data_IF_002492378964
#
_entry.id   IF_002492378964
#
_cell.length_a   1.000
_cell.length_b   1.000
_cell.length_c   1.000
_cell.angle_alpha   90.00
_cell.angle_beta   90.00
_cell.angle_gamma   90.00
#
_symmetry.space_group_name_H-M   'P 1'
#
loop_
_entity.id
_entity.type
_entity.pdbx_description
1 polymer ?
#
# COMPACT_ATOMS: atom_id res chain seq x y z
N UNK A 1 -8.31 6.59 -36.58
CA UNK A 1 -7.46 5.61 -37.64
C UNK A 1 -6.90 4.66 -37.28
N UNK A 2 -6.69 3.66 -36.77
CA UNK A 2 -5.93 2.31 -36.33
C UNK A 2 -5.29 2.45 -35.00
N UNK A 3 -6.01 1.62 -33.80
CA UNK A 3 -6.21 0.36 -33.41
C UNK A 3 -4.83 -0.15 -33.38
N UNK A 4 -4.40 -0.70 -32.44
CA UNK A 4 -3.33 -2.28 -31.94
C UNK A 4 -4.64 -2.53 -30.90
N UNK A 5 -4.50 -4.09 -31.47
CA UNK A 5 -5.15 -4.94 -30.29
C UNK A 5 -3.85 -5.97 -30.05
N UNK A 6 -4.31 -6.37 -28.48
CA UNK A 6 -3.78 -7.65 -27.77
C UNK A 6 -3.14 -8.91 -28.27
N UNK A 7 -2.38 -9.19 -28.42
CA UNK A 7 -2.24 -10.69 -28.37
C UNK A 7 -1.00 -11.42 -27.58
N UNK A 8 -1.76 -11.99 -26.91
CA UNK A 8 -1.09 -12.86 -25.75
C UNK A 8 -0.24 -13.91 -26.89
N UNK A 9 1.36 -14.27 -26.33
CA UNK A 9 1.69 -15.57 -26.44
C UNK A 9 2.82 -15.57 -25.53
N UNK A 10 2.18 -17.34 -24.21
CA UNK A 10 3.00 -18.02 -23.62
C UNK A 10 3.44 -19.51 -24.56
N UNK A 11 4.62 -19.68 -24.77
CA UNK A 11 4.85 -20.54 -24.94
C UNK A 11 6.86 -21.01 -24.53
N UNK A 12 7.00 -21.90 -23.92
CA UNK A 12 7.85 -22.64 -23.33
C UNK A 12 9.31 -22.83 -24.54
N UNK A 13 10.35 -22.76 -23.83
CA UNK A 13 11.83 -23.85 -23.88
C UNK A 13 12.62 -23.67 -25.38
N UNK A 14 13.62 -23.77 -24.63
CA UNK A 14 15.01 -24.58 -25.31
C UNK A 14 15.55 -24.42 -26.49
N UNK A 15 17.02 -23.86 -26.72
CA UNK A 15 17.90 -23.83 -27.70
C UNK A 15 19.54 -22.91 -26.96
N UNK A 16 19.82 -23.88 -26.05
CA UNK A 16 21.29 -23.72 -25.51
C UNK A 16 22.04 -24.46 -27.29
N UNK A 17 22.35 -23.78 -27.71
CA UNK A 17 23.79 -24.03 -28.58
C UNK A 17 24.71 -23.26 -29.09
N UNK A 18 26.02 -23.25 -29.23
CA UNK A 18 26.97 -22.37 -29.93
C UNK A 18 28.69 -22.84 -29.10
N UNK A 19 29.18 -23.98 -29.56
CA UNK A 19 30.16 -23.99 -30.35
C UNK A 19 31.32 -23.09 -30.47
N UNK A 20 32.12 -23.31 -29.95
CA UNK A 20 33.95 -23.07 -30.09
C UNK A 20 34.84 -24.84 -29.91
N UNK A 21 35.08 -25.60 -31.17
CA UNK A 21 36.21 -25.39 -31.71
C UNK A 21 37.64 -26.14 -31.18
N UNK A 22 37.73 -27.35 -31.68
CA UNK A 22 39.05 -28.10 -32.00
C UNK A 22 40.19 -28.26 -30.71
N UNK A 23 40.82 -29.46 -30.31
CA UNK A 23 42.24 -29.35 -30.71
C UNK A 23 42.41 -30.90 -30.66
N UNK A 24 42.96 -31.76 -31.96
CA UNK A 24 44.14 -32.65 -31.94
C UNK A 24 44.03 -34.11 -31.11
N UNK A 25 43.80 -35.24 -32.29
CA UNK A 25 44.64 -36.23 -32.42
C UNK A 25 45.37 -36.87 -31.53
N UNK A 26 44.74 -37.96 -31.11
CA UNK A 26 46.48 -39.62 -31.65
C UNK A 26 45.83 -40.67 -31.09
N UNK A 27 46.06 -41.86 -31.97
CA UNK A 27 45.40 -42.81 -31.61
C UNK A 27 46.26 -44.24 -31.10
N UNK A 28 45.98 -45.02 -30.76
CA UNK A 28 46.67 -46.61 -30.83
C UNK A 28 45.52 -47.68 -30.04
N UNK A 29 45.63 -48.42 -30.59
CA UNK A 29 45.10 -49.81 -29.94
C UNK A 29 45.23 -49.98 -28.44
N UNK A 30 43.96 -50.95 -28.46
CA UNK A 30 43.93 -52.24 -27.26
C UNK A 30 42.41 -53.05 -27.67
N UNK A 31 42.32 -54.22 -27.91
CA UNK A 31 41.06 -54.81 -27.89
C UNK A 31 41.10 -55.60 -26.49
N UNK A 32 39.87 -55.57 -25.71
CA UNK A 32 39.63 -56.27 -24.91
C UNK A 32 38.56 -57.47 -25.04
N UNK A 33 38.90 -58.55 -24.34
CA UNK A 33 37.82 -59.88 -24.49
C UNK A 33 36.35 -59.97 -24.60
N UNK A 34 35.48 -60.84 -25.49
CA UNK A 34 34.54 -61.13 -25.09
C UNK A 34 33.33 -60.70 -23.86
N UNK A 35 32.96 -59.83 -23.78
CA UNK A 35 31.47 -59.63 -22.26
C UNK A 35 30.79 -61.45 -22.40
N UNK A 36 30.34 -61.42 -21.15
CA UNK A 36 29.46 -62.26 -20.80
C UNK A 36 28.01 -61.61 -21.05
N UNK A 37 26.88 -62.58 -21.34
CA UNK A 37 25.62 -62.60 -21.46
C UNK A 37 24.87 -61.86 -20.53
N UNK A 38 24.04 -61.11 -21.04
CA UNK A 38 23.36 -60.20 -19.70
C UNK A 38 22.78 -60.94 -19.34
N UNK A 39 22.50 -60.65 -17.88
CA UNK A 39 21.31 -61.17 -16.72
C UNK A 39 20.61 -60.56 -16.90
N UNK A 40 19.30 -60.84 -17.08
CA UNK A 40 18.24 -59.78 -17.18
C UNK A 40 17.79 -59.07 -16.31
N UNK A 41 17.87 -58.07 -16.23
CA UNK A 41 17.63 -57.20 -15.13
C UNK A 41 16.10 -57.39 -14.81
N UNK A 42 15.48 -57.23 -13.34
CA UNK A 42 14.21 -57.76 -13.48
C UNK A 42 13.35 -56.02 -13.63
N UNK A 43 12.27 -56.06 -13.94
CA UNK A 43 11.78 -55.12 -15.22
C UNK A 43 11.30 -54.69 -13.51
N UNK A 44 11.48 -53.00 -13.23
CA UNK A 44 10.62 -52.74 -12.50
C UNK A 44 9.16 -52.59 -12.57
N UNK A 45 8.80 -53.40 -11.33
CA UNK A 45 7.14 -53.20 -11.10
C UNK A 45 6.91 -51.91 -11.58
N UNK A 46 5.73 -51.20 -12.33
CA UNK A 46 5.33 -50.23 -12.53
C UNK A 46 4.79 -49.57 -10.63
N UNK A 47 6.32 -48.51 -10.70
CA UNK A 47 6.03 -47.70 -9.29
C UNK A 47 4.42 -47.29 -9.56
N UNK A 48 3.44 -47.60 -8.99
CA UNK A 48 1.82 -46.72 -9.29
C UNK A 48 2.15 -45.05 -8.39
N UNK A 49 2.58 -44.20 -9.45
CA UNK A 49 2.03 -42.95 -8.98
C UNK A 49 1.26 -42.39 -7.93
N UNK A 50 1.16 -42.41 -6.73
CA UNK A 50 0.71 -41.66 -6.00
C UNK A 50 0.25 -40.64 -6.77
N UNK A 51 -1.14 -40.89 -7.26
CA UNK A 51 -1.68 -39.23 -7.69
C UNK A 51 -1.85 -38.76 -6.46
N UNK A 52 -0.54 -38.08 -5.73
CA UNK A 52 -1.07 -37.17 -4.66
C UNK A 52 -3.00 -36.69 -4.51
N UNK A 53 -3.66 -36.97 -3.75
CA UNK A 53 -4.87 -36.97 -3.45
C UNK A 53 -4.88 -35.24 -4.02
N UNK A 54 -5.88 -34.92 -4.69
CA UNK A 54 -6.22 -32.94 -4.38
C UNK A 54 -6.36 -32.98 -3.29
N UNK A 55 -5.62 -31.98 -2.58
CA UNK A 55 -5.72 -31.57 -1.68
C UNK A 55 -7.00 -30.26 -1.99
N UNK A 56 -8.16 -30.25 -1.74
CA UNK A 56 -9.27 -29.59 -2.08
C UNK A 56 -9.11 -28.27 -1.38
N UNK A 57 -8.40 -28.10 -0.01
CA UNK A 57 -7.64 -27.07 0.51
C UNK A 57 -6.87 -26.18 -0.37
N UNK A 58 -5.89 -26.59 -1.23
CA UNK A 58 -5.21 -26.18 -1.89
C UNK A 58 -5.83 -26.01 -2.92
N UNK A 59 -6.68 -26.55 -3.83
CA UNK A 59 -7.42 -26.11 -5.37
C UNK A 59 -8.24 -24.74 -4.66
N UNK A 60 -8.85 -25.01 -3.95
CA UNK A 60 -9.74 -23.94 -3.18
C UNK A 60 -8.76 -22.52 -3.20
N UNK A 61 -7.54 -22.50 -2.97
CA UNK A 61 -6.68 -21.26 -2.55
C UNK A 61 -6.19 -21.11 -4.12
N UNK A 62 -5.85 -21.92 -4.45
CA UNK A 62 -5.61 -21.72 -6.58
C UNK A 62 -6.40 -21.12 -7.25
N UNK A 63 -7.74 -21.73 -7.04
CA UNK A 63 -8.96 -20.85 -7.27
C UNK A 63 -9.41 -19.77 -6.62
N UNK A 64 -8.61 -19.21 -5.84
CA UNK A 64 -8.79 -17.75 -5.25
C UNK A 64 -7.90 -17.17 -5.62
N UNK A 65 -6.79 -17.56 -5.69
CA UNK A 65 -5.71 -16.67 -6.68
C UNK A 65 -5.99 -16.35 -8.22
N UNK A 66 -6.55 -17.11 -8.54
CA UNK A 66 -6.68 -17.22 -10.01
C UNK A 66 -7.97 -16.25 -10.69
N UNK A 67 -8.98 -16.08 -9.15
CA UNK A 67 -10.12 -15.12 -9.14
C UNK A 67 -9.25 -13.77 -8.60
N UNK A 68 -8.40 -13.60 -7.92
CA UNK A 68 -7.55 -12.25 -7.97
C UNK A 68 -6.84 -11.98 -8.54
N UNK A 69 -5.94 -12.39 -9.28
CA UNK A 69 -5.11 -12.04 -10.42
C UNK A 69 -5.40 -10.83 -11.70
N UNK A 70 -6.42 -10.12 -11.16
CA UNK A 70 -6.82 -9.38 -12.22
C UNK A 70 -6.20 -7.94 -12.04
N UNK A 71 -6.36 -7.29 -10.77
CA UNK A 71 -6.27 -6.61 -10.27
C UNK A 71 -4.84 -5.98 -9.61
N UNK A 72 -4.27 -4.50 -10.24
CA UNK A 72 -2.55 -4.31 -10.08
C UNK A 72 -2.90 -3.89 -8.68
N UNK A 73 -1.89 -4.93 -7.92
CA UNK A 73 -1.15 -4.47 -6.28
C UNK A 73 -0.81 -3.41 -5.94
N UNK A 74 -1.55 -2.69 -5.04
CA UNK A 74 -0.96 -1.32 -4.59
C UNK A 74 -1.99 -0.17 -5.14
N UNK A 75 -1.48 1.10 -4.77
CA UNK A 75 -1.58 2.08 -4.73
C UNK A 75 -1.35 3.23 -5.97
N UNK A 76 -0.28 3.13 -6.49
CA UNK A 76 0.09 3.65 -7.73
C UNK A 76 -0.66 3.40 -8.77
N UNK A 77 -1.53 2.73 -9.35
CA UNK A 77 -2.69 2.58 -9.81
C UNK A 77 -3.73 3.75 -9.75
N UNK A 78 -4.34 3.77 -8.67
CA UNK A 78 -5.38 5.14 -7.93
C UNK A 78 -4.75 5.95 -8.43
N UNK A 79 -3.43 6.45 -7.95
CA UNK A 79 -2.80 7.36 -7.94
C UNK A 79 -2.78 8.20 -9.50
N UNK A 80 -2.57 7.36 -10.25
CA UNK A 80 -2.63 7.32 -11.97
C UNK A 80 -4.20 8.09 -12.90
N UNK A 81 -5.04 7.48 -12.05
CA UNK A 81 -6.36 7.56 -12.51
C UNK A 81 -6.45 9.22 -12.37
N UNK A 82 -7.01 10.31 -13.24
CA UNK A 82 -6.86 11.66 -13.43
C UNK A 82 -7.88 11.90 -12.72
N UNK A 83 -8.73 11.04 -12.00
CA UNK A 83 -10.37 11.81 -10.85
C UNK A 83 -9.31 11.82 -9.30
N UNK A 84 -7.89 11.47 -9.34
CA UNK A 84 -7.88 11.33 -7.63
C UNK A 84 -7.00 12.23 -7.57
N UNK A 85 -7.43 12.73 -6.26
CA UNK A 85 -6.79 13.78 -5.21
C UNK A 85 -6.12 13.77 -4.15
N UNK A 86 -4.77 14.40 -4.01
CA UNK A 86 -4.62 14.51 -2.32
C UNK A 86 -5.02 15.71 -1.52
N UNK A 87 -5.70 15.10 -0.45
CA UNK A 87 -7.00 16.45 0.35
C UNK A 87 -5.92 16.42 1.30
N UNK A 88 -5.51 17.77 1.87
CA UNK A 88 -5.50 17.93 3.22
C UNK A 88 -6.56 18.00 4.12
N UNK A 89 -6.94 16.86 5.02
CA UNK A 89 -8.17 17.15 5.80
C UNK A 89 -7.71 17.19 7.65
N UNK A 90 -8.42 18.05 8.39
CA UNK A 90 -7.55 18.37 9.51
C UNK A 90 -8.94 17.37 10.34
N UNK A 91 -7.95 16.35 11.28
CA UNK A 91 -8.52 15.78 11.83
C UNK A 91 -8.30 16.59 13.61
N UNK A 92 -8.66 15.76 14.92
CA UNK A 92 -8.46 15.68 15.92
C UNK A 92 -6.79 15.38 16.57
N UNK A 93 -6.04 14.66 15.74
CA UNK A 93 -4.76 14.39 15.74
C UNK A 93 -3.46 15.01 14.69
N UNK A 94 -4.97 16.01 14.06
CA UNK A 94 -3.42 17.20 12.95
C UNK A 94 -3.49 17.18 11.74
N UNK A 95 -3.18 17.63 10.97
CA UNK A 95 -3.72 17.51 9.26
C UNK A 95 -2.99 16.30 9.17
N UNK A 96 -3.69 15.69 8.01
CA UNK A 96 -3.54 14.38 7.28
C UNK A 96 -3.38 14.79 5.74
N UNK A 97 -2.63 14.31 5.14
CA UNK A 97 -2.96 13.93 3.58
C UNK A 97 -3.64 12.96 3.32
N UNK A 98 -5.00 12.91 3.01
CA UNK A 98 -5.89 11.81 2.41
C UNK A 98 -6.12 11.66 1.18
N UNK A 99 -6.10 10.43 0.49
CA UNK A 99 -6.28 10.07 -0.92
C UNK A 99 -7.84 10.08 -1.03
N UNK A 100 -8.08 10.61 -2.12
CA UNK A 100 -9.80 10.84 -2.51
C UNK A 100 -9.65 10.20 -3.85
N UNK A 101 -9.70 9.08 -4.03
CA UNK A 101 -9.88 8.51 -5.57
C UNK A 101 -11.76 8.76 -6.29
N UNK A 102 -11.47 8.63 -6.96
CA UNK A 102 -12.86 8.38 -7.83
C UNK A 102 -13.57 7.20 -7.33
N UNK A 103 -15.26 7.42 -7.35
CA UNK A 103 -16.21 6.41 -6.63
C UNK A 103 -16.21 5.11 -6.64
N UNK A 104 -15.54 4.29 -5.79
CA UNK A 104 -14.88 2.95 -6.19
C UNK A 104 -16.03 1.82 -6.10
N UNK A 105 -16.18 1.03 -6.98
CA UNK A 105 -17.41 -0.32 -6.96
C UNK A 105 -17.33 -0.75 -5.74
N UNK A 106 -18.54 -1.24 -5.01
CA UNK A 106 -19.13 -2.19 -4.02
C UNK A 106 -17.85 -3.75 -3.99
N UNK A 107 -18.01 -4.35 -5.32
CA UNK A 107 -17.15 -5.21 -5.77
C UNK A 107 -15.55 -4.75 -5.30
N UNK A 108 -14.67 -5.29 -4.79
CA UNK A 108 -13.22 -5.17 -4.88
C UNK A 108 -12.54 -5.48 -5.70
N UNK A 109 -12.90 -6.81 -6.82
CA UNK A 109 -12.18 -7.23 -7.70
C UNK A 109 -12.36 -5.54 -8.87
N UNK A 110 -13.36 -4.88 -9.27
CA UNK A 110 -13.27 -4.22 -10.07
C UNK A 110 -12.71 -2.76 -9.82
N UNK A 111 -12.00 -2.60 -8.75
CA UNK A 111 -10.46 -1.69 -8.08
C UNK A 111 -9.43 -1.40 -9.18
N UNK A 112 -9.05 -0.66 -10.24
CA UNK A 112 -8.00 -0.79 -10.89
C UNK A 112 -6.68 -0.65 -9.92
N UNK A 113 -6.55 -0.62 -8.65
CA UNK A 113 -5.67 -0.64 -7.90
C UNK A 113 -6.05 -1.52 -6.61
N UNK A 114 -5.53 -2.34 -6.01
CA UNK A 114 -6.24 -2.75 -4.44
C UNK A 114 -4.93 -2.58 -3.51
N UNK A 115 -4.93 -2.20 -2.14
CA UNK A 115 -4.25 -2.45 -1.47
C UNK A 115 -4.28 -3.95 -0.60
N UNK A 116 -3.13 -4.07 0.28
CA UNK A 116 -3.40 -5.20 1.01
C UNK A 116 -4.19 -6.04 2.32
N UNK A 117 -5.37 -4.46 2.23
CA UNK A 117 -6.76 -4.51 2.95
C UNK A 117 -7.95 -4.93 1.99
N UNK A 118 -7.92 -4.64 1.11
CA UNK A 118 -8.96 -4.45 0.00
C UNK A 118 -8.74 -6.38 -0.56
N UNK A 119 -7.71 -6.59 -0.90
CA UNK A 119 -6.83 -8.22 -1.26
C UNK A 119 -7.76 -9.01 -0.01
N UNK A 120 -7.23 -8.80 1.03
CA UNK A 120 -7.32 -9.68 2.15
C UNK A 120 -9.64 -9.73 2.23
N UNK A 121 -9.92 -8.39 2.10
CA UNK A 121 -11.24 -8.49 1.84
C UNK A 121 -12.12 -9.21 1.13
N UNK A 122 -11.76 -9.17 -0.29
CA UNK A 122 -12.14 -10.08 -1.38
C UNK A 122 -11.91 -11.55 -0.83
N UNK A 123 -10.78 -11.65 -0.83
CA UNK A 123 -10.73 -13.02 -0.01
C UNK A 123 -10.99 -13.88 0.52
N UNK A 124 -11.39 -12.59 1.74
CA UNK A 124 -12.13 -13.39 2.64
C UNK A 124 -13.69 -13.52 2.06
N UNK A 125 -14.44 -12.67 1.53
CA UNK A 125 -15.87 -12.61 0.80
C UNK A 125 -15.75 -13.98 0.00
N UNK A 126 -14.84 -14.54 -0.75
CA UNK A 126 -14.93 -15.42 -1.30
C UNK A 126 -14.33 -16.43 -0.80
N UNK A 127 -13.93 -16.76 0.08
CA UNK A 127 -13.41 -18.32 1.17
C UNK A 127 -14.49 -18.32 1.85
N UNK A 128 -15.15 -17.03 2.58
CA UNK A 128 -16.49 -17.43 3.91
C UNK A 128 -17.91 -18.54 2.74
N UNK A 129 -17.82 -18.38 1.34
CA UNK A 129 -19.01 -19.21 0.86
C UNK A 129 -18.63 -20.70 0.86
N UNK A 130 -17.37 -21.00 0.89
CA UNK A 130 -16.66 -22.33 1.14
C UNK A 130 -17.34 -22.92 2.06
N UNK A 131 -18.13 -24.50 1.64
CA UNK A 131 -18.04 -25.32 2.76
C UNK A 131 -16.77 -25.95 3.70
N UNK A 132 -15.57 -26.26 2.74
CA UNK A 132 -13.72 -25.92 3.21
C UNK A 132 -13.51 -25.37 4.40
N UNK A 133 -14.15 -24.06 4.88
CA UNK A 133 -13.87 -23.03 5.17
C UNK A 133 -13.86 -23.77 6.72
N UNK A 134 -13.69 -23.34 7.68
CA UNK A 134 -14.43 -23.22 9.25
C UNK A 134 -14.63 -22.09 9.80
N UNK A 135 -13.08 -21.55 9.69
CA UNK A 135 -13.04 -20.01 10.33
C UNK A 135 -12.22 -19.52 9.44
N UNK A 136 -12.68 -17.82 9.35
CA UNK A 136 -11.92 -16.98 8.56
C UNK A 136 -11.48 -15.74 9.30
N UNK A 137 -10.33 -14.74 9.04
CA UNK A 137 -10.43 -13.61 9.82
C UNK A 137 -9.22 -13.16 8.83
N UNK A 138 -9.26 -11.43 9.40
CA UNK A 138 -8.74 -11.11 8.52
C UNK A 138 -7.51 -10.14 9.64
N UNK A 139 -5.72 -10.59 9.48
CA UNK A 139 -4.98 -10.18 10.74
C UNK A 139 -3.99 -9.13 9.78
N UNK A 140 -3.25 -8.22 10.88
CA UNK A 140 -2.41 -7.42 10.13
C UNK A 140 -0.99 -8.00 10.34
N UNK A 141 0.05 -7.46 9.90
CA UNK A 141 1.83 -7.85 10.73
C UNK A 141 2.24 -6.87 9.73
N UNK A 142 3.47 -6.68 10.77
CA UNK A 142 4.04 -5.34 10.53
C UNK A 142 5.71 -5.60 9.49
N UNK A 143 6.12 -5.61 8.60
CA UNK A 143 7.19 -5.74 8.07
C UNK A 143 8.41 -4.32 8.90
N UNK A 144 9.43 -4.65 9.31
CA UNK A 144 10.41 -4.16 9.73
C UNK A 144 11.03 -2.88 8.57
N UNK A 145 10.85 -1.67 8.41
CA UNK A 145 11.24 -0.69 7.43
C UNK A 145 12.87 -0.22 8.28
N UNK A 146 14.19 0.37 7.33
CA UNK A 146 14.50 0.94 7.92
C UNK A 146 15.40 1.73 6.38
N UNK A 147 15.65 3.13 6.71
CA UNK A 147 16.15 3.98 5.90
C UNK A 147 17.21 4.72 7.04
N UNK A 148 18.32 5.06 6.54
CA UNK A 148 19.58 5.61 6.94
C UNK A 148 19.71 5.11 8.60
N UNK A 149 19.03 4.18 9.41
CA UNK A 149 19.37 3.23 10.65
C UNK A 149 17.50 4.37 11.49
N UNK A 150 17.08 5.03 10.52
CA UNK A 150 15.63 5.15 11.21
C UNK A 150 14.72 4.34 10.89
N UNK A 151 13.91 3.59 12.09
CA UNK A 151 12.89 2.20 12.09
C UNK A 151 11.76 2.83 11.69
N UNK A 152 11.04 2.49 10.89
CA UNK A 152 9.88 2.26 10.18
C UNK A 152 9.22 0.88 10.51
N UNK A 153 7.97 1.12 10.18
CA UNK A 153 7.13 -0.38 9.90
C UNK A 153 6.31 -0.09 9.25
N UNK A 154 6.06 -0.73 8.21
CA UNK A 154 4.71 -1.47 6.81
C UNK A 154 4.01 -2.47 6.99
N UNK A 155 2.74 -1.66 7.19
CA UNK A 155 1.81 -2.97 8.16
C UNK A 155 1.08 -3.26 6.90
N UNK A 156 1.05 -4.60 6.62
CA UNK A 156 0.43 -5.47 5.45
C UNK A 156 -0.76 -6.06 6.27
N UNK A 157 -1.92 -6.39 5.46
CA UNK A 157 -3.19 -7.15 6.03
C UNK A 157 -2.93 -8.61 4.98
N UNK A 158 -3.53 -9.57 5.77
CA UNK A 158 -3.67 -11.06 4.93
C UNK A 158 -4.94 -11.71 5.96
N UNK A 159 -5.00 -12.77 4.68
CA UNK A 159 -6.40 -13.45 5.66
C UNK A 159 -5.77 -14.73 6.11
N UNK A 160 -6.58 -15.13 7.20
CA UNK A 160 -5.95 -16.35 8.05
C UNK A 160 -7.18 -17.13 7.79
N UNK A 161 -6.50 -18.40 7.57
CA UNK A 161 -7.97 -19.61 7.41
C UNK A 161 -7.75 -20.68 7.98
N UNK A 162 -8.60 -21.25 8.65
CA UNK A 162 -8.56 -22.60 9.11
C UNK A 162 -9.72 -23.26 8.43
N UNK A 163 -9.28 -24.71 7.71
CA UNK A 163 -10.26 -25.62 6.94
C UNK A 163 -11.00 -26.11 8.12
N UNK A 164 -12.33 -27.28 7.60
CA UNK A 164 -12.79 -28.49 8.21
C UNK A 164 -12.18 -29.43 8.69
N UNK A 165 -10.69 -29.60 8.12
CA UNK A 165 -9.96 -30.75 8.43
C UNK A 165 -9.11 -30.53 9.19
N UNK A 166 -8.67 -28.80 9.71
CA UNK A 166 -8.11 -28.56 10.87
C UNK A 166 -7.00 -27.85 10.76
N UNK A 167 -6.58 -27.82 9.16
CA UNK A 167 -5.11 -27.30 8.80
C UNK A 167 -5.61 -25.72 8.46
N UNK A 168 -4.69 -24.92 8.70
CA UNK A 168 -4.51 -23.39 8.41
C UNK A 168 -3.72 -22.95 6.82
N UNK A 169 -4.18 -21.81 6.80
CA UNK A 169 -3.38 -21.25 5.39
C UNK A 169 -3.27 -19.43 6.19
N UNK A 170 -2.61 -18.98 5.80
CA UNK A 170 -2.19 -17.63 5.80
C UNK A 170 -2.12 -17.36 3.84
N UNK A 171 -3.40 -16.29 3.85
CA UNK A 171 -3.48 -15.90 2.21
C UNK A 171 -2.95 -14.65 2.24
N UNK A 172 -1.73 -14.16 2.06
CA UNK A 172 -1.37 -13.14 1.45
C UNK A 172 -1.44 -13.12 0.21
N UNK A 173 -1.96 -12.45 -0.68
CA UNK A 173 -2.19 -12.12 -1.98
C UNK A 173 -1.17 -10.97 -2.37
N UNK A 174 -0.67 -10.41 -1.78
CA UNK A 174 0.72 -9.27 -2.30
C UNK A 174 1.41 -9.92 -3.20
N UNK A 175 2.25 -9.43 -4.14
CA UNK A 175 3.56 -10.18 -4.75
C UNK A 175 4.31 -10.16 -4.07
N UNK A 176 4.60 -9.78 -2.75
CA UNK A 176 5.10 -9.93 -1.66
C UNK A 176 4.99 -11.55 -0.96
N UNK A 177 4.43 -12.53 -1.58
CA UNK A 177 3.99 -13.89 -1.52
C UNK A 177 3.96 -14.56 -1.76
N UNK A 178 5.26 -15.49 -2.22
CA UNK A 178 5.07 -16.36 -3.32
C UNK A 178 4.71 -18.00 -2.73
N UNK A 179 4.14 -18.31 -1.45
CA UNK A 179 3.69 -18.91 -0.86
C UNK A 179 2.59 -18.71 0.40
N UNK A 180 1.42 -20.08 0.59
CA UNK A 180 0.19 -19.63 1.41
C UNK A 180 -0.07 -20.00 2.55
N UNK A 181 1.74 -19.97 3.07
CA UNK A 181 1.94 -20.45 4.66
C UNK A 181 3.57 -19.25 4.60
N UNK A 182 3.84 -18.48 4.37
CA UNK A 182 4.48 -17.40 4.89
C UNK A 182 4.38 -17.09 6.26
N UNK A 183 5.00 -17.16 7.14
CA UNK A 183 5.04 -17.50 8.63
C UNK A 183 5.00 -15.72 9.23
N UNK A 184 4.09 -15.17 9.22
CA UNK A 184 3.95 -13.32 9.45
C UNK A 184 3.36 -13.19 11.33
N UNK A 185 4.33 -13.11 12.12
CA UNK A 185 3.48 -12.52 13.49
C UNK A 185 2.60 -11.52 13.05
N UNK A 186 1.27 -11.97 13.47
CA UNK A 186 0.26 -11.19 13.82
C UNK A 186 0.18 -10.27 14.65
N UNK A 187 0.35 -8.93 14.53
CA UNK A 187 0.10 -7.85 15.50
C UNK A 187 -1.06 -8.03 16.38
N UNK A 188 -2.10 -7.65 14.95
CA UNK A 188 -3.85 -7.83 14.86
C UNK A 188 -4.30 -8.53 14.38
N UNK A 189 -5.85 -8.81 15.07
CA UNK A 189 -7.26 -9.17 14.22
C UNK A 189 -8.33 -8.27 14.07
N UNK A 190 -8.68 -8.52 12.61
CA UNK A 190 -9.78 -7.94 12.68
C UNK A 190 -11.02 -9.08 12.63
N UNK A 191 -11.49 -9.61 13.54
CA UNK A 191 -12.30 -10.63 13.47
C UNK A 191 -13.59 -9.95 13.98
N UNK A 192 -14.08 -8.83 13.89
CA UNK A 192 -15.51 -8.51 13.88
C UNK A 192 -15.84 -8.19 12.85
N UNK A 193 -16.74 -8.86 11.67
CA UNK A 193 -17.84 -8.61 10.59
C UNK A 193 -17.85 -6.72 10.23
N UNK A 194 -18.45 -6.55 11.49
CA UNK A 194 -19.19 -5.22 11.10
C UNK A 194 -17.91 -4.28 11.14
N UNK A 195 -16.97 -4.22 12.22
CA UNK A 195 -15.61 -3.40 11.56
C UNK A 195 -14.83 -3.92 10.35
N UNK A 196 -15.03 -5.13 9.90
CA UNK A 196 -14.07 -5.26 8.39
C UNK A 196 -15.09 -4.57 7.57
N UNK A 197 -16.16 -4.36 7.36
CA UNK A 197 -17.27 -4.21 6.58
C UNK A 197 -17.24 -2.51 6.18
N UNK A 198 -16.80 -1.82 7.80
CA UNK A 198 -17.03 -1.10 7.89
C UNK A 198 -15.59 -0.38 7.82
N UNK A 199 -14.66 -0.82 8.03
CA UNK A 199 -13.35 -0.22 7.45
C UNK A 199 -13.19 -0.58 5.72
N UNK A 200 -13.96 -1.37 5.21
CA UNK A 200 -13.80 -1.67 3.86
C UNK A 200 -15.11 -0.39 2.93
N UNK A 201 -16.20 0.05 3.49
CA UNK A 201 -16.86 1.04 3.30
C UNK A 201 -15.84 2.44 3.42
N UNK A 202 -15.32 2.69 4.31
CA UNK A 202 -14.48 3.73 4.90
C UNK A 202 -13.49 4.02 3.82
N UNK A 203 -12.45 2.56 3.24
CA UNK A 203 -12.19 2.67 2.43
C UNK A 203 -12.12 3.19 1.20
N UNK A 204 -13.89 2.64 0.49
CA UNK A 204 -14.47 3.51 -0.77
C UNK A 204 -14.06 5.01 -0.96
N UNK A 205 -14.36 5.88 0.86
CA UNK A 205 -15.10 7.05 0.56
C UNK A 205 -13.23 7.81 0.62
N UNK A 206 -12.29 7.41 0.27
CA UNK A 206 -10.85 7.77 1.11
C UNK A 206 -10.20 7.77 2.04
N UNK A 207 -8.71 7.25 2.07
CA UNK A 207 -8.47 6.76 3.53
C UNK A 207 -6.74 7.93 3.11
N UNK A 208 -6.42 8.03 4.70
CA UNK A 208 -4.70 8.54 5.04
C UNK A 208 -3.91 8.31 4.19
N UNK A 209 -3.18 8.72 3.51
CA UNK A 209 -1.85 8.07 2.76
C UNK A 209 -1.15 7.17 3.50
N UNK A 210 -0.96 7.75 4.94
CA UNK A 210 -0.25 6.67 5.80
C UNK A 210 -0.22 5.21 6.01
N UNK A 211 -1.76 5.30 5.75
CA UNK A 211 -2.49 4.05 5.85
C UNK A 211 -2.31 3.28 4.56
N UNK A 212 -1.97 3.62 3.23
CA UNK A 212 -1.96 3.26 2.67
C UNK A 212 -0.76 2.81 1.82
N UNK A 213 -0.02 1.40 2.35
CA UNK A 213 1.00 1.13 2.09
C UNK A 213 0.78 -0.62 1.57
N UNK A 214 1.38 -1.07 0.58
CA UNK A 214 1.98 -0.68 -0.29
C UNK A 214 1.99 0.35 -1.32
N UNK A 215 2.63 1.45 -2.39
CA UNK A 215 2.35 1.72 -3.74
C UNK A 215 2.76 1.21 -4.62
N UNK A 216 3.49 0.55 -4.66
CA UNK A 216 3.56 -0.16 -6.06
C UNK A 216 5.23 -1.76 -5.39
N UNK A 217 4.75 -2.50 -6.05
CA UNK A 217 5.71 -3.89 -5.94
C UNK A 217 6.59 -3.20 -7.71
N UNK A 218 7.74 -3.59 -7.72
CA UNK A 218 8.48 -3.32 -8.76
C UNK A 218 9.46 -4.80 -8.87
N UNK A 219 9.62 -5.18 -10.05
CA UNK A 219 10.59 -6.20 -10.06
C UNK A 219 11.22 -5.43 -11.29
N UNK A 220 12.83 -5.79 -11.17
CA UNK A 220 13.87 -5.37 -11.75
C UNK A 220 14.74 -6.29 -11.65
N UNK A 221 15.66 -6.61 -12.82
CA UNK A 221 16.83 -7.97 -13.17
C UNK A 221 16.22 -9.05 -12.03
N UNK A 222 14.98 -9.09 -11.91
CA UNK A 222 14.46 -10.20 -10.91
C UNK A 222 14.31 -10.02 -9.81
N UNK A 223 14.95 -8.85 -9.01
CA UNK A 223 14.77 -8.77 -7.78
C UNK A 223 13.49 -7.92 -7.39
N UNK A 224 13.01 -8.20 -6.20
CA UNK A 224 11.95 -7.55 -6.00
C UNK A 224 11.99 -6.38 -5.10
N UNK A 225 11.14 -5.07 -5.71
CA UNK A 225 11.15 -3.76 -4.35
C UNK A 225 10.17 -3.31 -4.27
N UNK A 226 10.02 -3.07 -3.17
CA UNK A 226 8.86 -1.90 -2.55
C UNK A 226 8.71 -0.70 -2.44
N UNK A 227 8.02 -0.48 -3.10
CA UNK A 227 7.85 1.34 -2.96
C UNK A 227 7.09 1.46 -2.38
N UNK A 228 6.91 2.45 -0.80
CA UNK A 228 5.92 3.00 -0.15
C UNK A 228 6.26 4.53 -0.28
N UNK A 229 5.05 5.51 -0.36
CA UNK A 229 4.61 6.73 0.15
C UNK A 229 4.56 7.23 1.79
N UNK A 230 5.17 8.19 1.96
CA UNK A 230 4.94 8.92 2.96
C UNK A 230 4.49 10.26 2.96
N UNK A 231 3.43 10.79 3.68
CA UNK A 231 3.46 12.19 3.55
C UNK A 231 3.42 12.85 4.95
N UNK A 232 3.83 14.06 5.21
CA UNK A 232 3.19 14.79 6.40
C UNK A 232 3.04 15.92 6.15
N UNK A 233 2.01 16.68 6.95
CA UNK A 233 1.83 18.58 7.02
C UNK A 233 1.86 18.97 8.32
N UNK A 234 2.74 19.89 8.24
CA UNK A 234 3.29 20.50 9.16
C UNK A 234 2.84 21.95 8.94
N UNK A 235 3.15 23.11 9.82
CA UNK A 235 2.35 24.25 9.97
C UNK A 235 2.55 24.90 8.77
N UNK A 236 4.18 25.06 8.86
CA UNK A 236 4.40 26.13 7.64
C UNK A 236 4.87 25.32 5.96
N UNK A 237 4.64 23.65 5.97
CA UNK A 237 5.11 23.48 4.32
C UNK A 237 4.47 21.24 4.74
N UNK A 238 4.56 21.04 3.37
CA UNK A 238 4.33 19.51 3.01
C UNK A 238 5.07 19.30 2.92
N UNK A 239 5.22 17.63 3.56
CA UNK A 239 6.32 16.84 2.99
C UNK A 239 6.17 15.36 2.56
N UNK A 240 6.53 15.09 1.29
CA UNK A 240 6.10 14.53 0.44
C UNK A 240 7.57 13.23 0.00
N UNK A 241 6.93 12.12 0.28
CA UNK A 241 8.61 11.18 0.16
C UNK A 241 7.71 9.89 -0.78
N UNK A 242 8.50 9.21 -1.34
CA UNK A 242 9.06 7.66 -1.44
C UNK A 242 10.02 7.34 -1.14
N UNK A 243 9.45 6.14 -0.75
CA UNK A 243 10.73 4.99 -0.09
C UNK A 243 10.58 3.78 -1.21
N UNK A 244 12.14 3.55 -1.66
CA UNK A 244 12.10 2.15 -1.93
C UNK A 244 12.75 0.72 -1.36
N UNK A 245 12.55 -0.45 -0.89
CA UNK A 245 13.19 -1.08 -0.12
C UNK A 245 13.60 -2.44 -1.32
N UNK A 246 14.59 -3.08 -1.07
CA UNK A 246 14.82 -4.41 -1.79
C UNK A 246 13.80 -5.50 -1.07
N UNK A 247 13.16 -6.22 -1.39
CA UNK A 247 12.55 -7.22 -0.53
C UNK A 247 13.34 -8.69 -0.46
N UNK A 248 13.15 -9.52 0.31
CA UNK A 248 13.22 -10.55 0.13
C UNK A 248 12.23 -11.12 0.39
N UNK A 249 11.40 -11.97 -0.66
CA UNK A 249 10.31 -12.97 -0.87
C UNK A 249 10.20 -14.04 0.63
N UNK A 250 8.86 -14.11 1.25
CA UNK A 250 8.99 -14.96 2.11
C UNK A 250 8.73 -16.67 1.80
N UNK A 251 8.97 -17.51 2.37
CA UNK A 251 9.46 -19.01 1.92
C UNK A 251 8.25 -19.42 3.46
N UNK A 252 7.94 -20.35 3.20
CA UNK A 252 7.49 -21.32 4.33
C UNK A 252 8.26 -21.58 5.84
N UNK A 253 9.77 -21.05 5.62
CA UNK A 253 10.70 -21.05 6.56
C UNK A 253 11.31 -19.79 6.72
N UNK A 254 10.84 -18.66 6.43
CA UNK A 254 11.47 -17.39 6.20
C UNK A 254 10.79 -16.46 6.50
N UNK A 255 10.53 -15.31 7.10
CA UNK A 255 9.41 -14.65 6.78
C UNK A 255 9.77 -13.65 5.53
N UNK A 256 8.97 -13.27 4.69
CA UNK A 256 9.19 -11.85 4.46
C UNK A 256 10.13 -10.65 5.43
N UNK A 257 10.69 -9.87 4.59
CA UNK A 257 11.79 -9.05 5.49
C UNK A 257 12.19 -7.54 4.27
N UNK A 258 12.08 -7.17 4.56
CA UNK A 258 12.34 -5.53 3.72
C UNK A 258 14.20 -5.63 4.32
N UNK A 259 14.99 -4.82 2.96
CA UNK A 259 16.13 -4.61 3.20
C UNK A 259 16.14 -3.14 3.92
N UNK A 260 17.31 -2.67 3.92
CA UNK A 260 17.84 -1.13 3.90
C UNK A 260 17.05 -0.53 2.80
N UNK A 261 16.35 0.59 3.19
CA UNK A 261 15.65 1.46 1.94
C UNK A 261 16.58 2.68 1.59
N UNK A 262 16.26 3.35 0.58
CA UNK A 262 16.53 4.72 0.40
C UNK A 262 15.30 5.13 -0.22
N UNK A 263 15.18 7.06 -0.14
CA UNK A 263 14.09 7.81 0.08
C UNK A 263 14.84 9.14 -0.53
N UNK A 264 13.46 9.32 -1.27
CA UNK A 264 13.39 10.82 -2.35
C UNK A 264 12.15 11.48 -1.61
N UNK A 265 12.71 13.05 -1.06
CA UNK A 265 11.42 13.54 -0.22
C UNK A 265 11.51 14.92 -0.92
N UNK A 266 10.36 15.91 -1.01
CA UNK A 266 9.80 16.87 -1.58
C UNK A 266 9.56 17.17 -0.18
N UNK A 267 9.97 18.85 -0.19
CA UNK A 267 9.67 19.81 0.31
C UNK A 267 8.89 20.89 -0.14
N UNK A 268 7.65 21.30 0.18
CA UNK A 268 7.29 22.23 -0.53
C UNK A 268 6.36 23.32 0.76
N UNK A 269 6.59 24.16 0.97
CA UNK A 269 6.15 25.43 2.03
C UNK A 269 4.90 25.98 1.37
N UNK A 270 4.72 26.01 2.28
CA UNK A 270 2.87 26.40 2.28
C UNK A 270 2.81 27.61 1.58
N UNK A 271 3.65 28.97 1.58
CA UNK A 271 3.55 29.92 1.02
C UNK A 271 4.11 29.82 -0.26
N UNK A 272 4.73 28.88 -0.51
CA UNK A 272 5.53 28.95 -2.25
C UNK A 272 4.88 27.48 -2.79
N UNK A 273 3.82 27.02 -2.20
CA UNK A 273 3.39 25.63 -2.56
C UNK A 273 2.37 25.98 -4.35
N UNK A 274 1.67 27.04 -4.65
CA UNK A 274 1.16 27.02 -5.83
C UNK A 274 2.40 27.48 -6.91
N UNK A 275 3.44 27.92 -6.59
CA UNK A 275 4.35 28.51 -7.27
C UNK A 275 4.68 27.19 -7.93
N UNK A 276 5.81 26.64 -6.35
CA UNK A 276 6.27 25.18 -6.63
C UNK A 276 5.31 24.34 -7.69
N UNK A 277 4.08 23.83 -7.21
CA UNK A 277 2.94 22.93 -8.24
C UNK A 277 2.87 23.05 -9.23
N UNK A 278 2.55 24.46 -9.72
CA UNK A 278 2.63 25.38 -11.10
C UNK A 278 3.77 24.83 -11.67
N UNK A 279 5.18 25.11 -11.27
CA UNK A 279 6.50 24.62 -11.65
C UNK A 279 6.69 23.13 -12.12
N UNK A 280 6.44 22.14 -10.85
CA UNK A 280 5.75 21.04 -11.63
C UNK A 280 5.00 20.68 -12.30
N UNK A 281 4.13 20.96 -13.03
CA UNK A 281 3.18 21.03 -13.15
C UNK A 281 3.64 21.45 -14.96
N UNK A 282 4.05 22.18 -15.33
CA UNK A 282 4.61 22.64 -16.38
C UNK A 282 6.05 22.23 -16.51
N UNK A 283 6.97 21.60 -16.25
CA UNK A 283 8.21 20.72 -16.09
C UNK A 283 7.62 19.19 -16.61
N UNK A 284 6.32 19.19 -16.11
CA UNK A 284 6.47 17.12 -16.25
C UNK A 284 6.95 16.17 -15.43
N UNK A 285 6.59 14.97 -15.30
CA UNK A 285 6.67 13.77 -14.32
C UNK A 285 8.65 14.06 -14.09
N UNK A 286 9.31 14.44 -15.53
CA UNK A 286 10.63 14.01 -15.46
C UNK A 286 11.49 15.51 -14.85
N UNK A 287 10.30 16.13 -14.29
CA UNK A 287 11.43 17.65 -13.33
C UNK A 287 11.45 17.11 -12.09
N UNK A 288 11.39 16.50 -11.54
CA UNK A 288 12.27 16.00 -10.29
C UNK A 288 13.59 15.06 -10.15
N UNK A 289 13.58 14.50 -11.92
CA UNK A 289 14.68 13.91 -12.03
C UNK A 289 16.14 14.78 -12.86
N UNK A 290 15.66 15.87 -13.62
CA UNK A 290 16.03 16.82 -14.23
C UNK A 290 16.51 17.92 -13.25
N UNK A 291 15.86 18.24 -11.79
CA UNK A 291 16.44 19.16 -10.69
C UNK A 291 16.42 18.11 -9.70
N UNK A 292 17.25 17.80 -9.20
CA UNK A 292 17.87 16.89 -7.70
C UNK A 292 17.90 17.42 -6.63
N UNK A 293 18.01 19.04 -6.54
CA UNK A 293 18.29 20.19 -5.69
C UNK A 293 16.99 20.32 -5.33
N UNK A 294 15.66 19.51 -5.57
CA UNK A 294 14.28 19.82 -5.05
C UNK A 294 13.98 18.72 -3.98
N UNK A 295 15.12 17.90 -4.15
CA UNK A 295 14.92 16.48 -3.57
C UNK A 295 15.69 16.08 -2.23
N UNK A 296 15.37 15.92 -1.34
CA UNK A 296 16.14 15.57 0.06
C UNK A 296 16.22 14.20 0.00
N UNK A 297 17.53 13.24 -0.52
CA UNK A 297 17.40 12.05 -0.32
C UNK A 297 18.73 11.45 0.54
N UNK A 298 18.10 10.34 1.47
CA UNK A 298 18.23 9.80 2.65
C UNK A 298 18.47 8.35 2.51
N UNK A 299 19.48 7.82 3.15
CA UNK A 299 19.62 6.62 3.10
C UNK A 299 20.87 6.23 2.12
N UNK A 300 21.48 4.30 2.41
CA UNK A 300 22.57 4.14 1.62
C UNK A 300 22.24 2.73 1.06
N UNK A 301 21.26 3.34 0.29
CA UNK A 301 21.08 2.08 -0.76
C UNK A 301 22.14 1.84 -1.54
N UNK A 302 22.21 0.63 -2.15
CA UNK A 302 23.34 0.22 -3.28
C UNK A 302 22.64 1.54 -4.46
N UNK A 303 23.48 1.07 -5.56
CA UNK A 303 23.39 1.78 -6.80
C UNK A 303 21.76 1.00 -7.57
N UNK A 304 21.25 0.02 -7.31
CA UNK A 304 20.19 -0.52 -7.91
C UNK A 304 19.17 -0.22 -7.36
N UNK A 305 18.69 -0.36 -5.56
CA UNK A 305 17.97 0.37 -5.20
C UNK A 305 17.70 1.82 -5.22
N UNK A 306 18.39 2.78 -5.53
CA UNK A 306 18.56 4.19 -6.23
C UNK A 306 18.20 4.27 -7.12
N UNK A 307 18.40 3.47 -8.78
CA UNK A 307 17.81 3.12 -9.68
C UNK A 307 16.67 3.06 -9.76
N UNK A 308 15.97 2.10 -9.06
CA UNK A 308 14.74 1.82 -8.87
C UNK A 308 14.08 2.78 -8.31
N UNK A 309 14.29 3.92 -7.16
CA UNK A 309 13.93 5.15 -6.92
C UNK A 309 13.84 6.03 -7.44
N UNK A 310 14.45 6.07 -8.68
CA UNK A 310 14.87 7.65 -9.48
C UNK A 310 13.68 7.17 -11.00
N UNK A 311 13.64 6.01 -11.13
CA UNK A 311 12.24 5.51 -11.76
C UNK A 311 11.04 5.55 -11.63
N UNK A 312 10.66 5.68 -10.24
CA UNK A 312 9.45 5.64 -9.54
C UNK A 312 9.04 7.23 -9.13
N UNK A 313 10.49 7.90 -9.42
CA UNK A 313 10.18 9.69 -9.39
C UNK A 313 8.73 10.31 -9.79
N UNK A 314 8.15 9.85 -10.95
CA UNK A 314 6.93 9.89 -11.31
C UNK A 314 5.69 10.01 -10.47
N UNK A 315 6.09 9.24 -9.47
CA UNK A 315 5.10 8.99 -8.55
C UNK A 315 4.93 10.06 -7.58
N UNK A 316 6.27 10.23 -7.23
CA UNK A 316 6.43 11.57 -5.98
C UNK A 316 5.74 12.97 -6.81
N UNK A 317 6.05 13.01 -7.78
CA UNK A 317 5.61 13.87 -8.85
C UNK A 317 4.17 14.25 -9.09
N UNK A 318 3.38 12.83 -9.15
CA UNK A 318 1.84 12.87 -9.01
C UNK A 318 1.12 13.16 -7.64
N UNK A 319 2.28 13.10 -6.46
CA UNK A 319 1.60 13.12 -5.30
C UNK A 319 1.92 14.63 -5.26
N UNK A 320 2.79 15.28 -5.49
CA UNK A 320 2.91 16.89 -5.55
C UNK A 320 2.01 17.30 -6.04
N UNK A 321 1.68 17.36 -7.19
CA UNK A 321 0.72 17.77 -8.37
C UNK A 321 -0.78 17.33 -8.14
N UNK A 322 -1.21 16.45 -7.46
CA UNK A 322 -2.40 16.33 -7.05
C UNK A 322 -3.06 16.84 -5.68
N UNK A 323 -1.76 17.24 -4.84
CA UNK A 323 -2.30 18.08 -3.56
C UNK A 323 -3.09 18.55 -3.51
N UNK A 324 -3.92 18.92 -3.15
CA UNK A 324 -4.97 20.08 -2.58
C UNK A 324 -5.06 20.60 -1.30
N UNK A 325 -4.50 21.47 -1.34
CA UNK A 325 -4.72 22.31 0.50
C UNK A 325 -5.72 22.38 1.07
N UNK A 326 -5.81 22.42 1.94
CA UNK A 326 -7.13 22.83 2.88
C UNK A 326 -7.50 24.02 2.23
N UNK A 327 -9.05 23.86 1.97
CA UNK A 327 -9.77 25.09 1.72
C UNK A 327 -9.18 26.34 3.01
N UNK A 328 -8.85 27.65 2.01
CA UNK A 328 -8.80 28.86 2.61
C UNK A 328 -9.78 29.04 4.01
N UNK A 329 -9.44 29.15 5.42
CA UNK A 329 -10.88 29.81 5.94
C UNK A 329 -11.66 30.79 5.40
N UNK A 330 -12.66 30.15 5.52
CA UNK A 330 -13.69 31.28 4.77
C UNK A 330 -13.63 32.75 5.83
N UNK A 331 -12.63 33.49 5.27
CA UNK A 331 -12.55 34.88 5.99
C UNK A 331 -13.07 35.73 5.35
N UNK A 332 -14.50 36.34 6.05
CA UNK A 332 -15.25 37.74 5.27
C UNK A 332 -16.26 37.84 4.75
N UNK A 333 -17.36 37.55 5.32
CA UNK A 333 -18.82 38.55 5.54
C UNK A 333 -17.86 39.21 6.66
N UNK A 334 -17.80 40.73 6.36
CA UNK A 334 -17.65 41.85 8.13
C UNK A 334 -18.45 41.14 8.67
N UNK A 335 -18.35 40.79 9.95
CA UNK A 335 -19.46 41.19 11.41
C UNK A 335 -20.86 42.37 10.87
N UNK A 336 -21.45 41.73 10.32
CA UNK A 336 -22.87 42.80 10.01
C UNK A 336 -22.49 43.29 11.44
N UNK A 337 -22.93 45.02 11.18
CA UNK A 337 -22.48 45.43 12.91
C UNK A 337 -23.36 45.17 13.65
N UNK A 338 -23.68 44.49 14.63
CA UNK A 338 -24.26 44.42 16.37
C UNK A 338 -24.62 45.82 16.59
N UNK A 339 -25.98 46.13 16.39
CA UNK A 339 -26.68 47.43 16.44
C UNK A 339 -26.08 48.13 17.86
N UNK A 340 -25.38 48.92 17.98
CA UNK A 340 -24.93 49.33 19.62
C UNK A 340 -25.75 48.94 20.38
N UNK A 341 -26.43 48.37 21.38
CA UNK A 341 -27.40 49.07 22.43
C UNK A 341 -27.51 50.03 22.89
N UNK A 342 -28.96 50.68 22.64
CA UNK A 342 -28.92 52.32 23.36
C UNK A 342 -28.56 52.56 24.56
N UNK A 343 -28.08 53.50 24.90
CA UNK A 343 -28.04 53.33 26.73
C UNK A 343 -29.07 53.48 27.56
N UNK A 344 -29.29 52.50 28.10
CA UNK A 344 -30.22 52.50 29.19
C UNK A 344 -30.03 53.72 30.22
N UNK A 345 -31.14 54.90 30.12
CA UNK A 345 -31.38 55.67 31.06
C UNK A 345 -31.39 55.52 32.47
N UNK A 346 -30.28 56.19 33.18
CA UNK A 346 -29.89 56.11 34.59
C UNK A 346 -31.00 56.23 35.68
N UNK A 347 -31.43 55.83 36.62
CA UNK A 347 -32.96 56.17 37.34
C UNK A 347 -31.81 57.39 37.63
N UNK A 348 -32.86 58.29 37.96
CA UNK A 348 -32.84 59.60 39.09
C UNK A 348 -32.86 59.58 40.42
N UNK A 349 -32.02 59.73 41.27
CA UNK A 349 -32.19 59.45 42.66
C UNK A 349 -33.70 59.91 43.16
N UNK A 350 -33.83 58.89 44.32
CA UNK A 350 -34.81 59.32 44.75
C UNK A 350 -34.45 60.19 46.16
N UNK A 351 -35.44 61.35 46.44
CA UNK A 351 -35.26 62.13 47.32
C UNK A 351 -35.54 61.39 48.55
N UNK A 352 -34.39 61.33 49.74
CA UNK A 352 -34.55 61.62 51.36
C UNK A 352 -35.42 61.97 51.70
N UNK A 353 -36.07 61.38 52.74
CA UNK A 353 -37.52 62.02 53.62
C UNK A 353 -36.48 62.81 54.43
N UNK A 354 -37.34 64.14 54.82
CA UNK A 354 -36.94 65.01 55.82
C UNK A 354 -37.54 64.72 56.63
N UNK A 355 -36.98 64.35 58.25
CA UNK A 355 -37.48 64.26 59.64
C UNK A 355 -38.33 64.88 59.76
N UNK A 356 -40.11 64.58 60.03
CA UNK A 356 -41.06 64.68 60.57
C UNK A 356 -41.18 64.92 61.91
N UNK A 357 -41.10 65.71 63.16
CA UNK A 357 -41.16 65.72 64.51
C UNK A 357 -42.40 65.01 64.77
N UNK A 358 -42.76 63.86 65.57
CA UNK A 358 -43.80 63.28 66.30
C UNK A 358 -44.17 64.25 67.27
N UNK A 359 -45.17 64.54 67.41
CA UNK A 359 -45.65 64.93 68.83
C UNK A 359 -46.32 63.58 69.49
N UNK A 360 -45.48 63.54 70.81
CA UNK A 360 -46.52 62.50 71.94
C UNK A 360 -48.12 62.70 72.11
N UNK A 361 -48.24 61.37 72.75
CA UNK A 361 -49.57 61.65 73.27
C UNK A 361 -49.18 60.45 74.49
N UNK A 362 -49.22 60.89 75.43
CA UNK A 362 -49.68 60.36 76.42
C UNK A 362 -50.65 60.11 76.74
N UNK A 363 -51.63 58.88 77.81
CA UNK A 363 -52.48 59.10 78.38
C UNK A 363 -53.43 59.67 78.81
#
# INVERSE_FOLDING_TARGET
MKQWRTVFSTHHLAGKMGVILALFLAAAACRPAPSPEPVPTPTPAPTRALRAGSNQNAELLYSLQAALSEPEFGLAPLLLMDDTRLAVETTPGGDVIRLDYPRQSADPLEWPGVDSFVLAYAARRFLSGSSLVRQITIGQFDLAAAIDGSPAQITHTAVWVRFVDGSQAVVDLTPLAVNFAARHPIGRFLSDEDMVTREFSRRREGVPLNVLQPLKVVEQDGELFLVTAWAQVEPERYILALQVHSVQTGTPMRPLALGRGVSARLEMDRAGFETLRRELLDGGPEMLAQHPDLLERVGSGDTHTNQVLDEQLDLLWQMATRLEPPPAPSGDTPPTATPTPSPTPTPSPTPTPTAVDFPLLVS
#
